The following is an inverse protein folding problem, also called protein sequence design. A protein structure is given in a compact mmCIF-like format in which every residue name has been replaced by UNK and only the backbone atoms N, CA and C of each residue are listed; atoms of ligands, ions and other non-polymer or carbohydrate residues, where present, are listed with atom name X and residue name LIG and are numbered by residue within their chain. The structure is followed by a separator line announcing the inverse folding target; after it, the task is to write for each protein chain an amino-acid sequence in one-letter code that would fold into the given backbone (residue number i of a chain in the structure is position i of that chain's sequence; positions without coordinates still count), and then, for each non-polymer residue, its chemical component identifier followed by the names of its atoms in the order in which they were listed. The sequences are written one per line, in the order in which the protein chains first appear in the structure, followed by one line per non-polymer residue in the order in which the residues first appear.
data_IF_479921505459
#
_entry.id   IF_479921505459
#
_cell.length_a   1.000
_cell.length_b   1.000
_cell.length_c   1.000
_cell.angle_alpha   90.00
_cell.angle_beta   90.00
_cell.angle_gamma   90.00
#
_symmetry.space_group_name_H-M   'P 1'
#
loop_
_entity.id
_entity.type
_entity.pdbx_description
1 polymer ?
#
# COMPACT_ATOMS: atom_id res chain seq x y z
N UNK A 1 10.39 -63.31 -13.02
CA UNK A 1 11.52 -62.25 -12.86
C UNK A 1 10.94 -60.70 -13.43
N UNK A 2 9.95 -60.72 -15.12
CA UNK A 2 9.39 -59.43 -14.84
C UNK A 2 8.49 -59.14 -14.14
N UNK A 3 7.59 -60.07 -13.27
CA UNK A 3 6.55 -60.18 -12.31
C UNK A 3 7.06 -59.08 -11.34
N UNK A 4 8.04 -59.91 -10.18
CA UNK A 4 8.81 -59.07 -9.21
C UNK A 4 9.04 -57.63 -9.70
N UNK A 5 10.02 -57.42 -10.42
CA UNK A 5 10.22 -56.42 -11.15
C UNK A 5 8.68 -55.36 -11.16
N UNK A 6 7.66 -55.67 -11.68
CA UNK A 6 6.48 -55.23 -11.98
C UNK A 6 6.10 -54.93 -10.32
N UNK A 7 5.91 -55.66 -9.72
CA UNK A 7 5.79 -55.31 -7.99
C UNK A 7 6.98 -54.61 -7.35
N UNK A 8 7.52 -54.82 -7.34
CA UNK A 8 8.67 -53.76 -6.46
C UNK A 8 8.22 -52.49 -7.14
N UNK A 9 8.31 -51.89 -8.58
CA UNK A 9 8.11 -50.99 -9.33
C UNK A 9 6.35 -50.06 -8.39
N UNK A 10 5.58 -50.74 -8.68
CA UNK A 10 4.34 -50.64 -7.58
C UNK A 10 4.50 -49.96 -6.81
N UNK A 11 5.15 -50.87 -6.13
CA UNK A 11 5.36 -50.10 -4.40
C UNK A 11 6.23 -49.14 -4.13
N UNK A 12 7.42 -48.58 -4.77
CA UNK A 12 7.62 -47.61 -5.63
C UNK A 12 7.18 -46.54 -5.28
N UNK A 13 6.33 -46.58 -6.81
CA UNK A 13 5.56 -45.75 -7.39
C UNK A 13 4.44 -45.16 -6.04
N UNK A 14 4.04 -45.94 -5.15
CA UNK A 14 2.71 -45.84 -4.29
C UNK A 14 3.74 -45.09 -3.19
N UNK A 15 5.26 -45.43 -2.50
CA UNK A 15 5.89 -45.12 -1.68
C UNK A 15 6.42 -43.54 -2.47
N UNK A 16 6.11 -42.74 -3.52
CA UNK A 16 6.80 -41.33 -4.06
C UNK A 16 5.65 -40.84 -4.01
N UNK A 17 4.41 -41.49 -4.44
CA UNK A 17 3.04 -40.66 -4.42
C UNK A 17 2.65 -40.42 -2.71
N UNK A 18 2.86 -41.19 -1.56
CA UNK A 18 3.05 -40.91 0.02
C UNK A 18 3.77 -40.08 -0.21
N UNK A 19 4.53 -40.32 -0.21
CA UNK A 19 5.75 -39.58 0.08
C UNK A 19 5.93 -37.52 -0.48
N UNK A 20 5.84 -37.45 -1.55
CA UNK A 20 5.32 -36.32 -2.36
C UNK A 20 3.78 -36.33 -1.58
N UNK A 21 3.01 -36.58 -1.13
CA UNK A 21 1.73 -35.49 -0.37
C UNK A 21 2.43 -35.24 0.25
N UNK A 22 2.53 -36.00 1.31
CA UNK A 22 3.20 -35.36 2.85
C UNK A 22 4.26 -34.55 2.76
N UNK A 23 5.21 -34.11 1.62
CA UNK A 23 6.17 -33.36 1.56
C UNK A 23 5.62 -32.19 0.95
N UNK A 24 4.68 -32.28 0.53
CA UNK A 24 3.74 -31.04 -0.16
C UNK A 24 2.87 -30.59 0.73
N UNK A 25 1.63 -31.15 1.45
CA UNK A 25 0.74 -31.06 3.06
C UNK A 25 2.28 -30.17 3.78
N UNK A 26 3.53 -30.61 4.15
CA UNK A 26 4.19 -30.02 5.13
C UNK A 26 4.66 -28.57 4.58
N UNK A 27 5.46 -28.79 3.27
CA UNK A 27 5.69 -26.92 2.22
C UNK A 27 4.15 -26.31 2.79
N UNK A 28 2.92 -26.84 2.00
CA UNK A 28 1.92 -26.25 2.32
C UNK A 28 1.91 -25.26 3.60
N UNK A 29 1.58 -26.12 4.51
CA UNK A 29 1.51 -25.88 6.32
C UNK A 29 2.99 -24.84 6.70
N UNK A 30 3.84 -25.22 6.36
CA UNK A 30 5.13 -24.47 7.22
C UNK A 30 5.23 -23.29 5.97
N UNK A 31 5.06 -23.04 4.71
CA UNK A 31 5.09 -21.67 4.32
C UNK A 31 3.63 -20.82 4.31
N UNK A 32 2.83 -21.63 4.77
CA UNK A 32 0.88 -21.19 4.60
C UNK A 32 1.07 -19.33 5.31
N UNK A 33 1.92 -19.29 6.99
CA UNK A 33 2.27 -18.39 7.18
C UNK A 33 3.27 -17.23 6.46
N UNK A 34 4.16 -17.59 5.78
CA UNK A 34 5.08 -16.92 4.81
C UNK A 34 4.55 -16.73 3.49
N UNK A 35 3.36 -17.17 2.97
CA UNK A 35 2.69 -17.19 1.86
C UNK A 35 1.31 -16.03 1.94
N UNK A 36 1.83 -15.46 3.32
CA UNK A 36 1.52 -13.87 2.96
C UNK A 36 0.43 -13.36 3.43
N UNK A 37 0.43 -12.10 4.54
CA UNK A 37 0.00 -10.87 4.80
C UNK A 37 -0.62 -10.29 3.64
N UNK A 38 0.07 -10.72 2.67
CA UNK A 38 0.23 -9.94 0.80
C UNK A 38 -0.44 -10.79 0.11
N UNK A 39 -1.07 -11.75 0.47
CA UNK A 39 -1.70 -13.26 -0.74
C UNK A 39 -2.67 -13.23 -0.02
N UNK A 40 -3.20 -12.43 0.76
CA UNK A 40 -5.17 -12.61 0.99
C UNK A 40 -5.71 -11.39 0.06
N UNK A 41 -6.28 -11.75 -1.16
CA UNK A 41 -6.79 -11.15 -1.62
C UNK A 41 -5.51 -9.51 -2.17
N UNK A 42 -5.96 -9.71 -3.59
CA UNK A 42 -5.20 -8.48 -4.34
C UNK A 42 -5.33 -6.70 -3.67
N UNK A 43 -5.46 -6.91 -2.51
CA UNK A 43 -6.23 -5.21 -2.14
C UNK A 43 -5.42 -5.15 -0.75
N UNK A 44 -4.46 -4.45 -1.21
CA UNK A 44 -3.53 -3.54 -0.36
C UNK A 44 -4.68 -2.59 0.82
N UNK A 45 -4.16 -2.58 2.59
CA UNK A 45 -4.92 -1.60 3.23
C UNK A 45 -5.77 -0.67 2.09
N UNK A 46 -5.03 -0.09 1.27
CA UNK A 46 -5.29 1.15 1.16
C UNK A 46 -6.63 1.36 -0.30
N UNK A 47 -6.27 -0.02 -0.92
CA UNK A 47 -6.89 -0.68 -2.22
C UNK A 47 -8.46 -1.23 -1.41
N UNK A 48 -8.50 -1.89 -0.22
CA UNK A 48 -10.36 -2.04 0.34
C UNK A 48 -10.70 -1.19 0.20
N UNK A 49 -9.92 0.10 1.04
CA UNK A 49 -10.72 1.56 1.61
C UNK A 49 -11.22 1.42 0.09
N UNK A 50 -10.48 1.95 -0.78
CA UNK A 50 -10.99 2.84 -2.41
C UNK A 50 -11.96 1.98 -2.64
N UNK A 51 -12.15 0.01 -2.58
CA UNK A 51 -13.42 -0.53 -3.22
C UNK A 51 -14.54 -0.11 -2.18
N UNK A 52 -14.49 -0.50 -0.70
CA UNK A 52 -15.15 -0.12 0.07
C UNK A 52 -15.90 1.07 0.23
N UNK A 53 -15.61 1.90 -0.35
CA UNK A 53 -16.16 3.86 -0.37
C UNK A 53 -16.44 3.48 -2.02
N UNK A 54 -16.28 2.57 -2.73
CA UNK A 54 -16.63 2.93 -4.63
C UNK A 54 -17.45 2.06 -4.77
N UNK A 55 -17.56 1.17 -4.02
CA UNK A 55 -18.80 -0.03 -4.51
C UNK A 55 -20.12 0.14 -3.76
N UNK A 56 -20.21 1.32 -2.55
CA UNK A 56 -21.08 1.70 -1.67
C UNK A 56 -21.95 0.22 -0.99
N UNK A 57 -20.87 -0.80 -0.35
CA UNK A 57 -20.99 -2.20 -0.17
C UNK A 57 -22.09 -1.57 1.10
N UNK A 58 -23.55 -1.91 1.38
CA UNK A 58 -23.99 -2.30 2.39
C UNK A 58 -24.08 -3.15 3.48
N UNK A 59 -22.63 -2.71 4.07
CA UNK A 59 -21.97 -3.48 5.54
C UNK A 59 -23.66 -2.67 6.33
N UNK A 60 -23.86 -4.46 6.78
CA UNK A 60 -24.88 -4.70 7.58
C UNK A 60 -24.48 -4.66 9.07
N UNK A 61 -23.56 -5.04 9.46
CA UNK A 61 -22.68 -5.57 10.90
C UNK A 61 -22.33 -3.65 11.47
N UNK A 62 -22.93 -3.12 12.38
CA UNK A 62 -23.15 -1.71 12.19
C UNK A 62 -21.47 -1.21 13.51
N UNK A 63 -20.99 -2.62 13.59
CA UNK A 63 -19.54 -2.26 14.48
C UNK A 63 -18.51 -2.59 12.80
N UNK A 64 -18.38 -3.51 11.95
CA UNK A 64 -17.56 -3.38 11.03
C UNK A 64 -17.75 -2.00 10.40
N UNK A 65 -18.68 -1.32 9.93
CA UNK A 65 -18.59 -0.16 9.66
C UNK A 65 -18.62 0.75 10.51
N UNK A 66 -18.23 1.13 11.83
CA UNK A 66 -17.90 2.07 12.69
C UNK A 66 -16.22 2.00 12.68
N UNK A 67 -15.55 0.39 12.32
CA UNK A 67 -14.09 0.76 12.27
C UNK A 67 -13.89 0.81 11.23
N UNK A 68 -14.27 0.53 9.40
CA UNK A 68 -14.35 1.16 8.53
C UNK A 68 -14.12 2.97 8.49
N UNK A 69 -14.93 3.57 9.40
CA UNK A 69 -15.47 4.59 9.08
C UNK A 69 -14.32 5.47 10.01
N UNK A 70 -14.26 5.14 11.31
CA UNK A 70 -12.94 5.41 12.14
C UNK A 70 -11.28 5.63 11.16
N UNK A 71 -10.94 4.22 10.65
CA UNK A 71 -10.37 4.20 9.41
C UNK A 71 -10.21 5.09 8.79
N UNK A 72 -11.27 5.16 8.00
CA UNK A 72 -11.37 6.26 7.03
C UNK A 72 -11.16 8.07 7.52
N UNK A 73 -11.54 8.06 8.84
CA UNK A 73 -11.41 9.10 9.60
C UNK A 73 -9.37 9.71 10.23
N UNK A 74 -9.18 8.60 10.03
CA UNK A 74 -7.41 8.43 10.52
C UNK A 74 -6.67 8.52 9.64
N UNK A 75 -7.03 7.99 8.23
CA UNK A 75 -5.95 8.42 7.21
C UNK A 75 -6.60 10.10 6.27
N UNK A 76 -7.68 10.70 6.86
CA UNK A 76 -8.21 11.71 6.81
C UNK A 76 -7.44 12.83 6.99
N UNK A 77 -7.02 12.51 8.70
CA UNK A 77 -6.53 13.00 10.02
C UNK A 77 -4.76 12.71 9.39
N UNK A 78 -4.64 12.31 8.49
CA UNK A 78 -2.98 11.75 8.20
C UNK A 78 -2.75 12.80 7.04
N UNK A 79 -3.60 12.40 6.39
CA UNK A 79 -3.31 13.98 5.13
C UNK A 79 -3.50 14.91 5.31
N UNK A 80 -4.18 15.44 6.07
CA UNK A 80 -4.56 16.98 6.93
C UNK A 80 -2.90 17.35 7.10
N UNK A 81 -2.52 16.30 8.04
CA UNK A 81 -1.34 17.17 9.18
C UNK A 81 -0.07 17.19 7.90
N UNK A 82 -0.17 16.15 6.91
CA UNK A 82 0.80 15.73 5.45
C UNK A 82 0.47 17.57 5.07
N UNK A 83 -1.02 18.12 4.47
CA UNK A 83 -0.95 18.73 3.83
C UNK A 83 -0.35 20.22 4.60
N UNK A 84 -1.00 20.58 5.78
CA UNK A 84 -0.02 21.70 6.98
C UNK A 84 1.01 21.26 7.12
N UNK A 85 1.48 20.61 7.22
CA UNK A 85 3.23 20.40 7.15
C UNK A 85 3.91 20.63 5.53
N UNK A 86 3.29 20.72 4.91
CA UNK A 86 4.24 21.11 3.51
C UNK A 86 3.65 22.57 3.40
N UNK A 87 2.52 22.95 3.91
CA UNK A 87 2.15 24.57 3.49
C UNK A 87 2.86 25.04 4.16
N UNK A 88 3.09 24.92 5.75
CA UNK A 88 4.01 25.96 6.37
C UNK A 88 5.56 25.72 6.26
N UNK A 89 6.01 24.94 4.77
CA UNK A 89 6.95 24.89 4.29
C UNK A 89 7.01 25.81 3.15
N UNK A 90 6.06 25.89 2.48
CA UNK A 90 5.74 26.38 1.72
C UNK A 90 5.54 28.23 1.69
N UNK A 91 4.95 28.26 2.99
CA UNK A 91 5.23 29.52 3.63
C UNK A 91 6.56 30.20 4.07
N UNK A 92 7.15 29.31 4.84
CA UNK A 92 8.60 29.67 5.12
C UNK A 92 9.28 29.67 4.28
N UNK A 93 9.18 29.24 2.99
CA UNK A 93 9.70 29.82 1.81
C UNK A 93 9.74 31.24 0.97
N UNK A 94 8.07 31.31 1.14
CA UNK A 94 7.66 32.83 1.00
C UNK A 94 8.27 33.84 1.80
N UNK A 95 8.48 33.51 3.13
CA UNK A 95 8.59 34.31 3.77
C UNK A 95 10.16 34.94 3.84
N UNK A 96 10.78 33.93 3.61
CA UNK A 96 12.81 34.06 2.72
C UNK A 96 13.03 34.77 1.97
N UNK A 97 11.99 34.49 0.86
CA UNK A 97 12.45 35.09 -0.46
C UNK A 97 11.99 36.65 -0.51
N UNK A 98 10.28 37.10 0.58
CA UNK A 98 10.17 38.29 0.94
C UNK A 98 11.54 38.92 1.41
N UNK A 99 12.06 38.69 2.80
CA UNK A 99 13.28 39.27 3.26
C UNK A 99 14.36 39.00 2.34
N UNK A 100 14.23 38.94 1.02
CA UNK A 100 15.38 39.25 0.59
C UNK A 100 16.18 38.05 0.59
N UNK A 101 16.43 36.85 1.35
CA UNK A 101 17.26 35.99 1.26
C UNK A 101 16.88 34.90 0.07
N UNK A 102 18.01 34.04 -0.14
CA UNK A 102 18.64 32.76 -0.89
C UNK A 102 17.48 31.83 -0.43
N UNK A 103 16.85 31.21 -0.87
CA UNK A 103 16.07 29.49 -0.46
C UNK A 103 17.15 28.78 -1.03
N UNK A 104 17.90 27.70 0.29
CA UNK A 104 18.75 26.89 -0.41
C UNK A 104 17.78 25.72 -1.00
N UNK A 105 18.37 24.90 -1.86
CA UNK A 105 17.23 23.68 -2.18
C UNK A 105 17.22 23.00 -1.11
N UNK A 106 16.14 22.64 -0.65
CA UNK A 106 15.67 21.57 0.17
C UNK A 106 15.63 20.04 -0.94
N UNK A 107 16.27 19.83 -0.28
CA UNK A 107 16.22 18.14 -0.83
C UNK A 107 14.99 17.44 -0.18
N UNK A 108 14.72 17.47 0.98
CA UNK A 108 13.42 17.24 2.12
C UNK A 108 12.42 17.28 1.20
N UNK A 109 12.19 18.59 1.27
CA UNK A 109 10.69 19.02 0.79
C UNK A 109 10.15 18.70 -0.63
N UNK A 110 11.17 18.64 -1.51
CA UNK A 110 10.66 17.61 -2.95
C UNK A 110 10.53 15.93 -2.70
N UNK A 111 10.82 15.68 -1.62
CA UNK A 111 10.96 14.04 -1.31
C UNK A 111 9.07 13.83 -0.49
N UNK A 112 9.07 15.12 0.52
CA UNK A 112 7.55 15.32 1.62
C UNK A 112 6.93 15.37 0.35
N UNK A 113 7.43 16.39 -0.59
CA UNK A 113 5.70 16.47 -1.71
C UNK A 113 5.19 15.26 -2.85
N UNK A 114 6.04 14.65 -3.13
CA UNK A 114 6.33 13.43 -4.13
C UNK A 114 5.57 12.19 -3.22
N UNK A 115 5.81 12.28 -2.23
CA UNK A 115 5.40 11.40 -1.17
C UNK A 115 3.54 11.30 -0.74
N UNK A 116 3.67 12.54 -0.49
CA UNK A 116 1.95 13.79 -0.36
C UNK A 116 1.08 13.11 -1.65
N UNK A 117 1.60 13.51 -2.62
CA UNK A 117 1.07 13.24 -4.29
C UNK A 117 0.85 12.11 -4.24
N UNK A 118 1.52 11.05 -4.16
CA UNK A 118 1.41 9.51 -4.41
C UNK A 118 0.10 9.09 -3.64
N UNK A 119 0.33 9.59 -1.90
CA UNK A 119 -0.60 9.38 -1.07
C UNK A 119 -1.54 9.82 -1.49
N UNK A 120 -2.00 10.99 -1.64
CA UNK A 120 -3.25 11.64 -2.30
C UNK A 120 -3.90 10.91 -4.09
N UNK A 121 -3.19 10.74 -4.21
CA UNK A 121 -3.51 9.77 -5.88
C UNK A 121 -3.66 8.02 -5.44
N UNK A 122 -3.33 7.45 -4.56
CA UNK A 122 -3.64 6.54 -4.04
C UNK A 122 -4.83 6.34 -3.37
N UNK A 123 -5.32 7.57 -2.48
CA UNK A 123 -6.72 7.39 -2.08
C UNK A 123 -7.41 8.71 -2.81
N UNK A 124 -7.62 8.54 -4.27
CA UNK A 124 -8.85 9.26 -5.26
C UNK A 124 -8.87 10.76 -4.70
N UNK A 125 -7.69 11.44 -3.89
CA UNK A 125 -7.99 12.80 -3.63
C UNK A 125 -7.45 13.93 -5.04
N UNK A 126 -8.14 13.72 -6.28
CA UNK A 126 -7.56 14.41 -7.08
C UNK A 126 -7.63 15.83 -7.39
N UNK A 127 -8.60 16.11 -6.13
CA UNK A 127 -8.44 17.85 -5.93
C UNK A 127 -6.96 17.87 -5.33
N UNK A 128 -6.50 17.64 -4.00
CA UNK A 128 -5.40 18.17 -3.74
C UNK A 128 -3.99 17.83 -4.94
N UNK A 129 -4.33 16.54 -5.75
CA UNK A 129 -3.23 16.23 -6.36
C UNK A 129 -2.68 17.07 -7.30
N UNK A 130 -4.20 17.77 -7.78
CA UNK A 130 -4.30 18.74 -9.14
C UNK A 130 -3.86 20.05 -8.27
N UNK A 131 -4.21 20.46 -7.05
CA UNK A 131 -3.85 21.42 -6.58
C UNK A 131 -2.15 21.86 -6.03
N UNK A 132 -1.48 20.78 -5.71
CA UNK A 132 -0.52 20.55 -4.82
C UNK A 132 0.62 20.38 -6.20
N UNK A 133 0.16 19.76 -7.38
CA UNK A 133 1.16 19.56 -8.74
C UNK A 133 1.41 20.94 -9.23
N UNK A 134 0.16 21.80 -9.41
CA UNK A 134 0.77 23.20 -9.80
C UNK A 134 1.45 24.22 -8.82
N UNK A 135 1.14 24.06 -7.23
CA UNK A 135 1.86 24.74 -5.97
C UNK A 135 3.75 24.10 -6.39
N UNK A 136 3.97 22.59 -6.54
CA UNK A 136 5.29 22.22 -6.58
C UNK A 136 5.72 23.23 -7.81
N UNK A 137 5.23 23.11 -8.89
CA UNK A 137 5.27 23.92 -10.58
C UNK A 137 6.08 25.07 -10.08
N UNK A 138 4.85 25.71 -9.44
CA UNK A 138 5.42 27.49 -9.21
C UNK A 138 6.45 27.40 -8.28
N UNK A 139 6.29 26.90 -7.31
CA UNK A 139 7.19 27.22 -6.02
C UNK A 139 8.22 26.49 -6.08
N UNK A 140 8.60 24.97 -6.12
CA UNK A 140 9.49 24.14 -6.10
C UNK A 140 9.81 23.73 -7.77
N UNK A 141 10.28 24.21 -9.24
CA UNK A 141 10.09 23.38 -10.29
C UNK A 141 11.43 22.45 -10.06
N UNK A 142 12.64 22.87 -9.59
CA UNK A 142 13.54 21.91 -9.16
C UNK A 142 13.49 20.83 -8.89
N UNK A 143 12.05 20.16 -8.20
CA UNK A 143 11.71 19.35 -7.49
C UNK A 143 11.03 18.30 -8.42
N UNK A 144 10.51 18.87 -9.44
CA UNK A 144 9.77 17.89 -10.46
C UNK A 144 11.01 16.88 -10.93
#
# INVERSE_FOLDING_TARGET
MMDIIIKVFKSYMIYFIVMFTVFFNLSYFYFLPYIDKDMGIGINEKNLYILLKKEKIDIKDENVKNLIDEEISNYDYYIQKEKEAIDLAFEHKRSILKNGLVYEKETGICTKIKSFLKNCNDLEKYDLVKEYTKLQQNQLPHCN
#
